data_IF_431288038801
#
_entry.id   IF_431288038801
#
_cell.length_a   1.000
_cell.length_b   1.000
_cell.length_c   1.000
_cell.angle_alpha   90.00
_cell.angle_beta   90.00
_cell.angle_gamma   90.00
#
_symmetry.space_group_name_H-M   'P 1'
#
loop_
_entity.id
_entity.type
_entity.pdbx_description
1 polymer ?
#
# COMPACT_ATOMS: atom_id res chain seq x y z
N UNK A 1 6.24 3.56 3.53
CA UNK A 1 6.45 5.15 3.03
C UNK A 1 7.02 5.74 3.75
N UNK A 2 7.85 4.87 4.55
CA UNK A 2 9.18 5.16 5.21
C UNK A 2 10.76 5.41 4.49
N UNK A 3 10.41 4.97 2.78
CA UNK A 3 11.48 4.45 2.03
C UNK A 3 12.20 2.68 2.44
N UNK A 4 11.85 2.20 3.45
CA UNK A 4 12.45 0.85 3.78
C UNK A 4 12.50 -0.33 3.12
N UNK A 5 11.27 -0.47 3.06
CA UNK A 5 10.63 -1.16 1.76
C UNK A 5 10.48 -0.97 0.35
N UNK A 6 11.61 -1.50 -0.22
CA UNK A 6 11.74 -1.69 -1.51
C UNK A 6 11.25 -1.90 -3.01
N UNK A 7 10.98 -3.11 -2.53
CA UNK A 7 10.10 -4.10 -3.51
C UNK A 7 9.07 -5.19 -2.49
N UNK A 8 8.13 -5.63 -3.69
CA UNK A 8 6.89 -6.18 -3.45
C UNK A 8 6.63 -7.37 -4.68
N UNK A 9 6.15 -8.29 -3.94
CA UNK A 9 5.61 -9.64 -4.63
C UNK A 9 4.16 -9.78 -4.91
N UNK A 10 4.07 -9.06 -6.42
CA UNK A 10 2.17 -8.27 -6.63
C UNK A 10 2.40 -7.97 -8.08
N UNK A 11 1.42 -8.72 -8.08
CA UNK A 11 1.15 -8.29 -9.99
C UNK A 11 -0.06 -7.03 -10.14
N UNK A 12 1.06 -6.10 -10.70
CA UNK A 12 0.47 -4.55 -10.57
C UNK A 12 -0.51 -4.07 -10.90
N UNK A 13 -1.19 -5.33 -12.56
CA UNK A 13 -1.74 -5.13 -13.23
C UNK A 13 -3.16 -5.65 -12.62
N UNK A 14 -3.35 -6.66 -11.60
CA UNK A 14 -4.68 -6.99 -11.20
C UNK A 14 -5.52 -6.02 -10.27
N UNK A 15 -6.44 -6.09 -10.63
CA UNK A 15 -7.14 -5.70 -9.83
C UNK A 15 -7.19 -5.74 -8.24
N UNK A 16 -7.20 -4.78 -7.01
CA UNK A 16 -7.49 -5.19 -5.68
C UNK A 16 -8.47 -4.50 -5.08
N UNK A 17 -9.17 -5.39 -4.42
CA UNK A 17 -9.91 -5.42 -3.30
C UNK A 17 -9.75 -4.66 -1.90
N UNK A 18 -10.28 -3.49 -2.18
CA UNK A 18 -9.53 -2.63 -0.92
C UNK A 18 -11.20 -1.62 -0.87
N UNK A 19 -11.39 -1.66 0.53
CA UNK A 19 -12.89 -1.09 0.70
C UNK A 19 -12.59 -0.07 1.96
N UNK A 20 -13.20 0.88 2.16
CA UNK A 20 -12.97 1.86 3.89
C UNK A 20 -13.70 1.16 4.93
N UNK A 21 -13.01 0.76 5.92
CA UNK A 21 -13.31 0.37 6.74
C UNK A 21 -14.44 0.77 7.90
N UNK A 22 -14.62 2.01 7.90
CA UNK A 22 -16.17 2.78 8.28
C UNK A 22 -17.08 2.68 6.99
N UNK A 23 -17.03 1.74 5.81
CA UNK A 23 -18.16 2.08 4.90
C UNK A 23 -18.14 0.79 4.87
N UNK A 24 -17.60 -0.37 5.53
CA UNK A 24 -17.44 -2.22 5.83
C UNK A 24 -18.51 -1.72 7.28
N UNK A 25 -18.06 -0.99 7.80
CA UNK A 25 -18.98 -1.42 9.19
C UNK A 25 -20.22 -1.20 9.15
N UNK A 26 -20.48 0.11 8.31
CA UNK A 26 -21.87 0.70 7.82
C UNK A 26 -22.84 -0.48 7.02
N UNK A 27 -22.25 -1.22 6.08
CA UNK A 27 -22.31 -2.40 5.30
C UNK A 27 -22.91 -3.10 6.19
N UNK A 28 -22.33 -3.47 7.14
CA UNK A 28 -22.54 -4.47 8.19
C UNK A 28 -23.40 -4.64 9.07
N UNK A 29 -23.31 -3.34 10.01
CA UNK A 29 -25.08 -2.62 9.90
C UNK A 29 -26.00 -2.80 9.33
N UNK A 30 -26.33 -2.23 8.03
CA UNK A 30 -27.66 -2.60 7.12
C UNK A 30 -27.47 -3.70 6.61
N UNK A 31 -26.91 -4.86 6.45
CA UNK A 31 -26.89 -6.27 6.11
C UNK A 31 -27.61 -6.88 7.18
N UNK A 32 -26.78 -6.49 8.45
CA UNK A 32 -27.85 -7.17 9.88
C UNK A 32 -29.31 -6.51 9.76
N UNK A 33 -29.79 -5.35 9.72
CA UNK A 33 -31.04 -5.04 9.74
C UNK A 33 -31.90 -5.41 8.40
N UNK A 34 -31.28 -5.76 7.50
CA UNK A 34 -31.80 -6.18 5.81
C UNK A 34 -31.95 -7.55 6.49
N UNK A 35 -31.52 -8.31 7.06
CA UNK A 35 -31.07 -9.76 7.29
C UNK A 35 -32.02 -10.14 8.06
N UNK A 36 -32.31 -9.21 9.57
CA UNK A 36 -33.35 -9.33 10.63
C UNK A 36 -35.01 -9.42 10.16
N UNK A 37 -35.36 -8.38 9.22
CA UNK A 37 -36.44 -8.06 8.68
C UNK A 37 -37.17 -9.24 7.88
N UNK A 38 -35.99 -10.12 6.44
CA UNK A 38 -36.32 -10.89 5.50
C UNK A 38 -36.18 -12.04 6.22
N UNK A 39 -35.68 -11.88 7.52
CA UNK A 39 -36.18 -13.31 8.28
C UNK A 39 -37.28 -13.39 8.95
N UNK A 40 -37.80 -12.06 9.38
CA UNK A 40 -39.24 -11.95 10.17
C UNK A 40 -39.89 -12.62 9.04
N UNK A 41 -40.15 -11.79 7.49
CA UNK A 41 -40.87 -11.70 6.82
C UNK A 41 -41.20 -12.85 5.90
N UNK A 42 -40.31 -14.00 6.46
CA UNK A 42 -40.14 -15.14 5.97
C UNK A 42 -39.38 -15.16 4.46
N UNK A 43 -38.75 -14.33 4.10
CA UNK A 43 -38.36 -13.75 2.39
C UNK A 43 -37.58 -14.77 1.92
N UNK A 44 -36.60 -14.99 3.13
CA UNK A 44 -35.38 -15.49 2.68
C UNK A 44 -35.34 -16.93 3.05
N UNK A 45 -35.21 -18.01 2.53
CA UNK A 45 -35.06 -19.98 2.81
C UNK A 45 -33.65 -19.95 3.70
N UNK A 46 -32.56 -19.10 2.99
CA UNK A 46 -31.17 -19.28 3.63
C UNK A 46 -30.40 -17.52 3.69
N UNK A 47 -29.64 -17.13 5.02
CA UNK A 47 -29.47 -16.22 4.87
C UNK A 47 -28.61 -15.79 3.95
N UNK A 48 -28.65 -14.64 3.45
CA UNK A 48 -27.76 -14.10 2.03
C UNK A 48 -26.15 -13.46 2.56
N UNK A 49 -25.44 -13.78 1.43
CA UNK A 49 -24.32 -13.33 1.68
C UNK A 49 -23.92 -12.01 1.30
N UNK A 50 -23.02 -11.37 1.70
CA UNK A 50 -22.92 -10.16 1.56
C UNK A 50 -21.75 -9.80 0.74
N UNK A 51 -20.81 -10.02 -0.07
CA UNK A 51 -19.91 -9.68 -0.87
C UNK A 51 -19.39 -8.30 -0.79
N UNK A 52 -18.70 -7.33 0.04
CA UNK A 52 -18.54 -5.99 0.06
C UNK A 52 -17.07 -6.10 -0.44
N UNK A 53 -16.97 -5.25 -1.43
CA UNK A 53 -15.96 -5.30 -2.41
C UNK A 53 -16.61 -3.85 -3.31
N UNK A 54 -15.08 -4.03 -3.81
CA UNK A 54 -14.76 -2.54 -4.88
C UNK A 54 -14.32 -3.18 -6.14
N UNK A 55 -13.82 -4.22 -6.52
CA UNK A 55 -13.50 -4.66 -8.02
C UNK A 55 -14.54 -4.98 -9.11
N UNK A 56 -15.83 -4.99 -8.38
CA UNK A 56 -17.42 -4.87 -9.48
C UNK A 56 -17.82 -3.47 -9.51
N UNK A 57 -17.76 -2.43 -8.40
CA UNK A 57 -18.19 -1.37 -8.62
C UNK A 57 -17.46 0.01 -9.16
N UNK A 58 -15.89 -0.45 -8.47
CA UNK A 58 -14.94 0.87 -8.52
C UNK A 58 -13.74 0.56 -8.70
N UNK A 59 -13.32 -0.54 -9.33
CA UNK A 59 -12.08 -1.15 -9.52
C UNK A 59 -10.96 -0.10 -9.41
N UNK A 60 -10.12 -0.37 -8.67
CA UNK A 60 -8.80 0.01 -8.73
C UNK A 60 -7.52 -1.04 -9.26
N UNK A 61 -6.71 -1.02 -9.58
CA UNK A 61 -5.09 -2.08 -9.45
C UNK A 61 -4.43 -1.57 -8.78
N UNK A 62 -3.11 -2.41 -8.51
CA UNK A 62 -2.55 -2.06 -7.82
C UNK A 62 -1.47 -1.46 -8.18
N UNK A 63 -1.01 -0.85 -9.58
CA UNK A 63 -0.35 0.24 -10.29
C UNK A 63 -0.95 1.58 -9.40
N UNK A 64 -2.38 1.26 -9.79
CA UNK A 64 -2.86 2.43 -9.99
C UNK A 64 -2.97 3.21 -8.59
N UNK A 65 -3.80 2.34 -7.30
CA UNK A 65 -3.29 2.46 -5.66
C UNK A 65 -1.90 3.02 -5.62
N UNK A 66 -0.80 2.40 -6.61
CA UNK A 66 0.61 2.87 -5.89
C UNK A 66 0.93 4.25 -6.52
N UNK A 67 0.59 4.44 -7.61
CA UNK A 67 0.58 5.95 -8.16
C UNK A 67 0.34 7.13 -7.45
N UNK A 68 -1.09 6.83 -6.97
CA UNK A 68 -2.17 7.83 -6.23
C UNK A 68 -1.81 7.50 -5.00
N UNK A 69 -0.77 6.80 -4.12
CA UNK A 69 -0.24 6.91 -3.04
C UNK A 69 0.81 7.08 -2.70
N UNK A 70 1.75 7.15 -3.61
CA UNK A 70 3.06 7.90 -3.75
C UNK A 70 3.29 9.18 -4.79
N UNK A 71 2.19 9.78 -5.42
CA UNK A 71 2.31 10.81 -6.74
C UNK A 71 2.41 12.23 -5.89
N UNK A 72 2.90 13.03 -6.52
CA UNK A 72 2.89 14.44 -6.33
C UNK A 72 3.16 15.05 -4.84
N UNK A 73 1.34 14.80 -4.72
CA UNK A 73 0.63 15.00 -3.59
C UNK A 73 0.58 14.62 -2.07
N UNK A 74 1.81 13.18 -2.19
CA UNK A 74 2.35 12.56 -1.47
C UNK A 74 2.69 12.97 -0.05
N UNK A 75 2.35 13.29 0.79
CA UNK A 75 2.98 13.93 2.16
C UNK A 75 4.27 13.36 2.40
N UNK A 76 5.58 13.61 2.71
CA UNK A 76 6.63 12.85 3.05
C UNK A 76 6.27 12.47 4.59
N UNK A 77 7.08 11.86 4.70
CA UNK A 77 7.08 11.10 6.71
C UNK A 77 8.07 12.37 7.13
N UNK A 78 8.22 12.75 8.53
CA UNK A 78 9.23 13.11 9.08
C UNK A 78 10.28 12.51 9.44
N UNK A 79 9.99 11.13 9.38
CA UNK A 79 10.77 10.09 9.94
C UNK A 79 11.13 9.31 8.62
N UNK A 80 11.44 9.78 6.96
CA UNK A 80 11.60 9.27 6.15
C UNK A 80 13.08 8.76 6.29
N UNK A 81 13.58 7.64 6.06
CA UNK A 81 14.86 7.55 5.95
C UNK A 81 14.60 7.24 4.60
N UNK A 82 14.48 6.92 3.56
CA UNK A 82 15.45 6.85 2.17
C UNK A 82 14.44 7.23 1.32
N UNK A 83 14.29 7.36 0.21
CA UNK A 83 13.26 8.16 -1.06
C UNK A 83 12.53 7.19 -1.15
N UNK A 84 11.10 7.13 -1.14
CA UNK A 84 10.23 6.02 -1.89
C UNK A 84 10.28 5.62 -3.07
N UNK A 85 10.58 4.55 -3.16
CA UNK A 85 10.48 3.31 -4.46
C UNK A 85 10.01 2.20 -3.92
N UNK A 86 8.92 1.61 -4.77
CA UNK A 86 8.37 0.40 -4.78
C UNK A 86 7.81 -0.24 -5.85
N UNK A 87 8.91 -1.20 -6.39
CA UNK A 87 9.08 -1.79 -7.14
C UNK A 87 8.57 -3.16 -7.32
N UNK A 88 7.49 -3.22 -8.18
CA UNK A 88 6.21 -4.39 -7.64
C UNK A 88 7.04 -5.64 -8.83
N UNK A 89 6.55 -6.72 -8.93
CA UNK A 89 6.77 -7.89 -9.86
C UNK A 89 6.08 -8.73 -9.48
N UNK A 90 5.19 -9.64 -10.26
CA UNK A 90 4.75 -11.10 -10.02
C UNK A 90 5.88 -12.32 -10.20
N UNK A 91 6.70 -11.78 -10.68
CA UNK A 91 7.99 -13.14 -10.46
C UNK A 91 8.27 -13.09 -8.81
N UNK A 92 8.93 -14.43 -8.69
CA UNK A 92 8.58 -14.51 -7.19
C UNK A 92 10.54 -14.54 -7.23
N UNK A 93 11.29 -15.43 -8.31
CA UNK A 93 12.83 -15.03 -8.32
C UNK A 93 12.92 -13.80 -8.84
N UNK A 94 12.62 -12.80 -9.27
CA UNK A 94 12.81 -11.04 -9.86
C UNK A 94 12.45 -11.04 -8.53
N UNK A 95 11.46 -11.05 -7.24
CA UNK A 95 11.45 -10.71 -6.54
C UNK A 95 12.36 -11.34 -4.65
N UNK A 96 12.82 -12.46 -5.16
CA UNK A 96 14.08 -12.72 -4.14
C UNK A 96 15.12 -12.17 -4.70
N UNK A 97 15.73 -12.22 -5.86
CA UNK A 97 17.07 -11.57 -6.14
C UNK A 97 16.92 -9.90 -5.44
N UNK A 98 16.01 -8.86 -5.33
CA UNK A 98 16.10 -7.67 -5.27
C UNK A 98 15.87 -7.89 -3.68
N UNK A 99 15.18 -8.93 -3.01
CA UNK A 99 15.00 -8.81 -1.43
C UNK A 99 16.29 -8.72 -0.95
N UNK A 100 17.46 -9.88 -1.94
CA UNK A 100 18.98 -9.77 -1.58
C UNK A 100 19.46 -8.70 -0.84
N UNK A 101 19.54 -7.57 -2.35
CA UNK A 101 20.13 -6.58 -2.65
C UNK A 101 19.59 -5.19 -2.23
N UNK A 102 18.21 -5.01 -2.13
CA UNK A 102 17.47 -4.00 -1.69
C UNK A 102 17.03 -4.35 -0.20
N UNK A 103 16.64 -5.59 0.80
CA UNK A 103 16.45 -5.28 1.65
C UNK A 103 17.59 -5.77 2.24
N UNK A 104 18.28 -7.19 2.55
CA UNK A 104 18.20 -8.14 3.12
C UNK A 104 20.48 -7.70 3.32
N UNK A 105 20.68 -7.05 2.12
CA UNK A 105 22.78 -7.04 2.33
C UNK A 105 22.71 -5.53 2.77
N UNK A 106 21.69 -4.84 2.38
CA UNK A 106 21.34 -3.53 2.80
C UNK A 106 21.40 -3.14 4.20
N UNK A 107 20.44 -4.75 4.88
CA UNK A 107 19.86 -4.32 6.27
C UNK A 107 20.73 -4.63 6.91
N UNK A 108 21.83 -6.20 6.95
CA UNK A 108 22.95 -6.19 7.73
C UNK A 108 24.08 -5.50 7.82
N UNK A 109 24.33 -4.93 6.60
CA UNK A 109 25.16 -3.70 6.53
C UNK A 109 24.53 -2.66 7.54
N UNK A 110 23.80 -1.90 7.47
CA UNK A 110 22.95 -0.94 8.49
C UNK A 110 22.66 -1.66 9.78
N UNK A 111 22.53 -2.92 9.98
CA UNK A 111 22.35 -3.18 11.36
C UNK A 111 23.59 -3.60 12.02
N UNK A 112 24.94 -4.11 10.97
CA UNK A 112 25.85 -3.46 11.90
C UNK A 112 26.56 -2.91 12.47
N UNK A 113 26.47 -1.38 11.68
CA UNK A 113 27.06 0.00 11.16
C UNK A 113 26.51 0.87 12.28
N UNK A 114 25.38 0.23 12.95
CA UNK A 114 23.71 0.83 13.58
C UNK A 114 24.40 1.00 15.00
N UNK A 115 25.06 0.15 16.09
CA UNK A 115 25.47 0.62 17.10
C UNK A 115 26.83 1.54 17.31
N UNK A 116 27.64 1.94 15.99
CA UNK A 116 28.61 2.79 16.39
C UNK A 116 27.95 4.28 15.60
N UNK A 117 26.64 4.22 15.16
CA UNK A 117 26.33 5.60 14.47
C UNK A 117 25.20 5.85 15.93
N UNK A 118 24.87 5.19 16.96
CA UNK A 118 24.12 5.64 17.88
C UNK A 118 22.78 5.31 17.12
N UNK A 119 22.46 4.58 16.05
CA UNK A 119 20.77 4.20 15.52
C UNK A 119 20.42 2.98 16.71
N UNK A 120 19.31 3.15 16.83
CA UNK A 120 18.39 2.01 17.72
C UNK A 120 17.41 1.56 16.85
N UNK A 121 17.48 1.81 15.52
CA UNK A 121 16.52 0.96 14.44
C UNK A 121 17.12 -0.09 13.48
N UNK A 122 16.69 -1.62 13.94
CA UNK A 122 17.15 -2.62 13.15
C UNK A 122 16.36 -3.02 11.90
N UNK A 123 16.92 -3.13 10.87
CA UNK A 123 16.30 -3.05 9.56
C UNK A 123 15.85 -4.56 9.32
N UNK A 124 17.02 -5.47 9.33
CA UNK A 124 16.48 -6.76 8.66
C UNK A 124 15.39 -7.80 9.83
N UNK A 125 14.92 -7.52 11.34
CA UNK A 125 13.97 -7.85 11.47
C UNK A 125 12.92 -7.16 11.10
N UNK A 126 12.43 -5.94 10.75
CA UNK A 126 11.52 -5.35 10.14
C UNK A 126 10.91 -6.23 8.84
N UNK A 127 12.60 -6.61 7.70
CA UNK A 127 12.22 -7.09 6.33
C UNK A 127 11.93 -8.23 6.49
N UNK A 128 12.04 -9.11 7.82
CA UNK A 128 11.36 -10.71 8.21
C UNK A 128 10.07 -10.58 8.45
N UNK A 129 9.67 -9.85 9.02
CA UNK A 129 8.11 -9.40 9.15
C UNK A 129 7.34 -9.12 8.42
N UNK A 130 7.75 -8.67 7.54
CA UNK A 130 7.56 -7.52 5.77
C UNK A 130 7.53 -8.93 5.23
N UNK A 131 7.92 -10.22 5.18
CA UNK A 131 8.23 -10.92 4.67
C UNK A 131 7.42 -12.17 4.69
N UNK A 132 6.98 -12.68 5.96
CA UNK A 132 5.82 -13.32 6.27
C UNK A 132 4.67 -12.75 6.05
N UNK A 133 4.29 -11.28 6.26
CA UNK A 133 2.66 -10.68 5.52
C UNK A 133 2.80 -10.93 4.31
N UNK A 134 3.91 -10.48 3.22
CA UNK A 134 3.78 -10.57 2.02
C UNK A 134 3.85 -12.28 2.05
N UNK A 135 4.19 -13.21 2.14
CA UNK A 135 3.76 -14.64 1.87
C UNK A 135 2.11 -14.58 2.10
N UNK A 136 1.84 -14.42 3.55
CA UNK A 136 0.20 -14.58 3.78
C UNK A 136 -0.26 -14.05 2.71
N UNK A 137 -0.23 -12.75 2.30
CA UNK A 137 -0.98 -12.09 0.86
C UNK A 137 -0.80 -12.22 -0.25
N UNK A 138 -0.35 -12.98 -0.51
CA UNK A 138 0.52 -13.60 -2.06
C UNK A 138 -0.55 -14.20 -2.76
N UNK A 139 -1.75 -15.00 -2.40
CA UNK A 139 -2.63 -15.42 -3.07
C UNK A 139 -3.72 -13.98 -3.24
N UNK A 140 -3.81 -13.14 -2.40
CA UNK A 140 -4.54 -12.37 -3.15
C UNK A 140 -3.77 -10.99 -3.85
N UNK A 141 -2.38 -11.06 -3.93
CA UNK A 141 -2.04 -9.79 -4.72
C UNK A 141 -1.23 -10.47 -5.71
N UNK A 142 -1.69 -12.20 -6.10
CA UNK A 142 -1.23 -12.52 -7.28
C UNK A 142 -1.97 -13.30 -8.46
N UNK A 143 -3.09 -13.35 -7.92
CA UNK A 143 -4.00 -13.79 -8.26
C UNK A 143 -5.41 -12.53 -8.06
N UNK A 144 -6.40 -12.55 -8.98
CA UNK A 144 -7.62 -11.78 -9.29
C UNK A 144 -8.81 -13.04 -9.09
N UNK A 145 -9.78 -12.35 -8.22
CA UNK A 145 -10.51 -13.16 -8.05
C UNK A 145 -12.27 -12.09 -7.95
N UNK A 146 -12.99 -12.93 -8.81
CA UNK A 146 -14.05 -12.26 -9.53
C UNK A 146 -15.31 -12.48 -7.98
N UNK A 147 -15.67 -11.50 -7.82
CA UNK A 147 -17.00 -11.76 -6.87
C UNK A 147 -18.54 -11.05 -7.10
N UNK A 148 -19.58 -11.48 -6.94
CA UNK A 148 -21.05 -11.12 -6.90
C UNK A 148 -21.11 -10.40 -5.95
N UNK A 149 -21.71 -8.82 -6.17
CA UNK A 149 -21.78 -8.24 -5.26
C UNK A 149 -23.86 -7.61 -4.83
N UNK A 150 -24.21 -8.48 -5.91
CA UNK A 150 -25.51 -8.29 -6.07
C UNK A 150 -26.62 -8.08 -4.52
N UNK A 151 -26.28 -8.81 -3.44
CA UNK A 151 -26.82 -8.27 -2.35
C UNK A 151 -26.57 -7.08 -1.88
N UNK A 152 -25.57 -6.58 -1.89
CA UNK A 152 -24.76 -5.36 -1.48
C UNK A 152 -25.58 -4.51 -1.79
N UNK A 153 -25.89 -4.65 -3.72
CA UNK A 153 -26.41 -3.29 -4.56
C UNK A 153 -27.93 -3.26 -3.95
N UNK A 154 -28.42 -4.50 -3.74
CA UNK A 154 -29.96 -4.47 -3.70
C UNK A 154 -30.22 -4.17 -2.14
N UNK A 155 -29.19 -3.94 -1.05
CA UNK A 155 -29.60 -4.31 0.08
C UNK A 155 -29.56 -2.09 -0.41
N UNK A 156 -28.22 -1.76 -0.77
CA UNK A 156 -28.27 -0.21 -0.89
C UNK A 156 -29.64 0.38 -1.75
N UNK A 157 -30.33 -0.19 -2.55
CA UNK A 157 -31.43 0.28 -2.88
C UNK A 157 -32.79 -0.02 -2.46
N UNK A 158 -32.56 -0.33 -1.35
CA UNK A 158 -33.91 -1.00 -0.71
C UNK A 158 -33.82 0.52 0.66
N UNK A 159 -32.68 0.87 1.21
CA UNK A 159 -32.27 2.41 2.31
C UNK A 159 -33.72 3.51 1.68
N UNK A 160 -33.73 3.83 2.89
CA UNK A 160 -34.32 5.20 2.36
C UNK A 160 -33.12 6.41 1.97
N UNK A 161 -33.36 7.19 1.52
CA UNK A 161 -32.65 8.51 1.28
C UNK A 161 -31.66 8.47 2.67
N UNK A 162 -32.47 8.45 3.78
CA UNK A 162 -32.05 8.85 4.83
C UNK A 162 -31.14 8.27 5.72
N UNK A 163 -31.43 7.00 5.77
CA UNK A 163 -30.48 5.80 5.79
C UNK A 163 -29.45 5.85 5.02
N UNK A 164 -29.39 6.06 3.71
CA UNK A 164 -28.36 5.85 2.96
C UNK A 164 -27.32 7.05 3.19
N UNK A 165 -27.55 8.24 3.70
CA UNK A 165 -26.92 9.37 3.78
C UNK A 165 -26.13 8.98 5.38
N UNK A 166 -27.16 8.53 6.12
CA UNK A 166 -26.21 8.03 7.36
C UNK A 166 -25.60 7.33 7.48
N UNK A 167 -26.03 6.17 6.57
CA UNK A 167 -24.76 4.54 6.46
C UNK A 167 -24.25 5.08 5.20
N UNK A 168 -23.25 5.28 4.54
CA UNK A 168 -22.72 5.54 3.55
C UNK A 168 -21.95 4.01 3.38
N UNK A 169 -22.34 3.34 2.27
CA UNK A 169 -21.09 1.98 1.53
C UNK A 169 -21.30 1.99 0.05
N UNK A 170 -22.12 2.77 -0.46
CA UNK A 170 -22.07 2.08 -2.37
C UNK A 170 -20.86 2.82 -2.54
N UNK A 171 -19.74 1.76 -2.93
CA UNK A 171 -18.99 1.72 -3.28
C UNK A 171 -18.48 2.72 -5.03
N UNK A 172 -19.49 3.28 -5.37
CA UNK A 172 -19.84 3.69 -6.82
C UNK A 172 -19.43 5.44 -6.30
N UNK A 173 -19.86 5.67 -4.98
CA UNK A 173 -19.86 7.15 -4.60
C UNK A 173 -18.21 7.52 -4.29
N UNK A 174 -17.11 6.24 -3.87
CA UNK A 174 -16.10 6.42 -3.26
C UNK A 174 -14.61 7.38 -4.45
N UNK A 175 -14.35 8.41 -3.77
CA UNK A 175 -13.44 9.41 -4.83
C UNK A 175 -12.02 8.70 -3.89
N UNK A 176 -11.33 8.01 -5.03
CA UNK A 176 -10.17 7.04 -4.58
C UNK A 176 -9.06 8.11 -4.42
N UNK A 177 -9.33 9.46 -5.05
CA UNK A 177 -8.05 10.21 -4.55
C UNK A 177 -8.44 11.01 -3.09
N UNK A 178 -9.70 11.49 -3.32
CA UNK A 178 -9.74 12.16 -1.50
C UNK A 178 -9.97 10.94 -0.82
N UNK A 179 -10.28 9.51 -0.74
CA UNK A 179 -9.86 8.80 0.17
C UNK A 179 -8.53 7.88 0.59
N UNK A 180 -7.74 8.11 -0.84
CA UNK A 180 -6.41 7.77 -0.35
C UNK A 180 -5.17 9.19 0.19
N UNK A 181 -6.02 10.65 0.58
CA UNK A 181 -5.40 11.75 0.58
C UNK A 181 -5.68 11.45 2.14
N UNK A 182 -7.05 11.17 2.62
CA UNK A 182 -7.30 11.04 3.97
C UNK A 182 -6.45 9.81 4.45
N UNK A 183 -6.65 8.93 4.06
CA UNK A 183 -5.91 7.50 4.32
C UNK A 183 -4.23 8.10 5.17
N UNK A 184 -3.93 8.51 3.71
CA UNK A 184 -2.25 9.06 4.17
C UNK A 184 -2.30 9.92 5.45
N UNK A 185 -2.96 10.84 5.08
CA UNK A 185 -3.16 11.68 6.55
C UNK A 185 -2.97 11.07 7.66
N UNK A 186 -4.39 9.88 7.92
CA UNK A 186 -4.27 9.36 9.14
C UNK A 186 -3.71 8.20 9.45
N UNK A 187 -2.96 7.65 8.66
CA UNK A 187 -1.64 7.15 8.71
C UNK A 187 -0.46 7.96 9.31
N UNK A 188 -0.26 9.27 9.05
CA UNK A 188 0.87 10.39 9.29
C UNK A 188 0.29 9.87 10.91
N UNK A 189 -1.14 10.74 10.78
CA UNK A 189 -1.33 11.11 12.61
C UNK A 189 -1.70 10.01 13.69
N UNK A 190 -2.06 8.99 13.25
CA UNK A 190 -2.46 8.02 14.03
C UNK A 190 -1.61 6.71 14.53
N UNK A 191 -0.58 6.26 12.98
CA UNK A 191 0.25 5.25 13.37
C UNK A 191 1.57 5.42 13.22
N UNK A 192 1.60 6.76 12.73
CA UNK A 192 3.74 7.11 13.19
C UNK A 192 3.66 8.44 13.69
N UNK A 193 2.60 8.92 14.39
CA UNK A 193 2.12 9.78 15.66
C UNK A 193 3.04 11.08 14.96
N UNK A 194 3.09 11.42 13.81
CA UNK A 194 3.50 12.24 12.73
C UNK A 194 2.31 13.84 13.22
N UNK A 195 3.30 15.14 12.89
CA UNK A 195 2.53 16.29 12.67
C UNK A 195 2.28 17.15 11.44
N UNK A 196 0.97 17.26 11.59
CA UNK A 196 -0.22 18.11 10.08
C UNK A 196 0.60 19.48 10.14
N UNK A 197 1.02 20.08 11.13
CA UNK A 197 1.73 21.47 11.11
C UNK A 197 2.51 21.96 10.10
N UNK A 198 2.42 23.09 9.60
CA UNK A 198 3.00 23.32 8.14
C UNK A 198 4.57 23.25 8.48
N UNK A 199 5.19 23.93 9.26
CA UNK A 199 6.24 23.74 9.29
C UNK A 199 6.96 22.45 9.43
N UNK A 200 6.78 21.38 10.17
CA UNK A 200 6.88 19.99 10.26
C UNK A 200 6.52 19.39 8.48
N UNK A 201 5.52 20.01 8.21
CA UNK A 201 5.49 18.95 6.87
C UNK A 201 6.49 19.93 6.06
N UNK A 202 6.84 21.18 5.94
CA UNK A 202 7.93 22.09 5.10
C UNK A 202 9.47 21.59 5.70
N UNK A 203 9.76 20.89 6.67
CA UNK A 203 10.65 20.35 6.94
C UNK A 203 10.75 19.09 6.52
N UNK A 204 9.80 17.99 6.79
CA UNK A 204 9.67 16.80 5.99
C UNK A 204 10.16 16.32 4.85
N UNK A 205 9.12 17.41 3.99
CA UNK A 205 9.40 17.45 2.50
C UNK A 205 11.28 17.83 2.02
N UNK A 206 11.61 18.96 2.76
CA UNK A 206 13.14 19.22 2.66
C UNK A 206 13.73 18.37 2.28
N UNK A 207 13.50 17.34 3.73
CA UNK A 207 14.35 16.40 4.38
C UNK A 207 14.07 15.29 2.99
N UNK A 208 12.59 15.10 2.22
CA UNK A 208 12.93 14.17 0.98
C UNK A 208 13.17 14.35 0.13
N UNK A 209 13.43 15.95 -0.38
CA UNK A 209 13.88 16.13 -1.70
C UNK A 209 15.64 16.42 -1.32
N UNK A 210 16.16 15.97 0.06
CA UNK A 210 17.58 15.50 0.07
C UNK A 210 17.59 14.43 -0.20
N UNK A 211 16.99 13.45 0.12
CA UNK A 211 16.88 11.93 0.28
C UNK A 211 16.78 11.57 -1.40
N UNK A 212 15.84 12.13 -1.79
CA UNK A 212 15.62 12.01 -3.19
C UNK A 212 17.08 12.24 -4.43
N UNK A 213 17.55 13.62 -3.93
CA UNK A 213 19.01 13.92 -4.62
C UNK A 213 20.01 12.84 -4.16
N UNK A 214 20.76 12.97 -2.93
CA UNK A 214 21.22 11.56 -2.53
C UNK A 214 21.03 10.60 -3.04
N UNK A 215 19.57 9.79 -3.52
CA UNK A 215 19.50 8.54 -4.08
C UNK A 215 19.86 8.60 -5.36
N UNK A 216 19.67 9.62 -6.23
CA UNK A 216 20.27 10.03 -7.23
C UNK A 216 21.68 10.32 -7.91
N UNK A 217 22.46 10.85 -6.55
CA UNK A 217 23.58 10.45 -6.94
C UNK A 217 24.04 9.40 -6.37
N UNK A 218 24.20 8.86 -5.56
CA UNK A 218 24.58 7.14 -5.61
C UNK A 218 24.14 6.44 -6.94
N UNK A 219 23.16 6.65 -7.04
CA UNK A 219 22.55 5.95 -8.58
C UNK A 219 23.47 6.16 -9.35
N UNK A 220 23.77 7.48 -9.93
CA UNK A 220 24.48 7.70 -10.98
C UNK A 220 25.79 7.42 -10.73
N UNK A 221 26.48 7.32 -9.26
CA UNK A 221 27.88 6.62 -8.98
C UNK A 221 27.93 5.79 -9.66
N UNK A 222 27.49 4.99 -8.91
CA UNK A 222 27.13 2.89 -8.89
C UNK A 222 26.81 2.89 -10.70
N UNK A 223 26.07 3.54 -11.50
CA UNK A 223 26.37 3.16 -12.63
C UNK A 223 27.41 3.54 -13.57
N UNK A 224 28.22 4.60 -13.15
CA UNK A 224 29.55 4.76 -13.68
C UNK A 224 30.92 4.37 -13.79
N UNK A 225 30.95 3.78 -12.37
CA UNK A 225 31.47 2.85 -11.80
C UNK A 225 31.77 1.39 -12.33
N UNK A 226 29.91 1.10 -12.10
CA UNK A 226 29.78 -0.34 -12.78
C UNK A 226 30.30 -0.22 -14.83
N UNK A 227 30.18 0.79 -15.59
CA UNK A 227 30.91 1.20 -16.92
C UNK A 227 32.08 1.21 -16.75
N UNK A 228 32.83 1.85 -15.86
CA UNK A 228 33.67 2.19 -15.76
C UNK A 228 34.70 0.55 -15.56
N UNK A 229 34.09 -0.01 -14.82
CA UNK A 229 34.79 -1.49 -14.00
C UNK A 229 34.32 -2.50 -15.67
N UNK A 230 33.46 -2.64 -16.41
CA UNK A 230 33.23 -3.33 -17.81
C UNK A 230 34.20 -2.52 -18.43
N UNK A 231 34.23 -1.29 -18.80
CA UNK A 231 35.56 -1.15 -20.11
C UNK A 231 36.45 -1.45 -19.68
N UNK A 232 37.22 -1.65 -18.34
CA UNK A 232 38.42 -1.64 -17.62
C UNK A 232 38.66 -3.33 -18.02
N UNK A 233 37.71 -3.99 -18.15
CA UNK A 233 37.64 -5.74 -17.98
C UNK A 233 37.97 -5.84 -19.58
N UNK A 234 37.19 -5.34 -20.77
CA UNK A 234 36.87 -5.33 -21.93
C UNK A 234 38.67 -4.64 -22.19
N UNK A 235 38.98 -3.77 -22.26
CA UNK A 235 40.37 -3.18 -22.47
C UNK A 235 41.54 -4.05 -21.56
N UNK A 236 41.34 -4.86 -21.18
CA UNK A 236 42.68 -5.73 -20.39
C UNK A 236 42.61 -6.67 -21.25
N UNK A 237 41.18 -7.38 -21.63
CA UNK A 237 40.67 -8.90 -22.33
C UNK A 237 41.11 -8.84 -24.10
N UNK A 238 41.36 -7.20 -24.35
CA UNK A 238 41.92 -6.88 -25.72
C UNK A 238 43.31 -7.48 -25.60
#
# INVERSE_FOLDING_TARGET
>A
MSGIIRTIHVNPSLRTDLVPADWTVNAMICSAWHSANCYQSSSFTQLPIYNYVSSTDNPITWIQFNDKLLGVNSLPFSKTLWKRLYITTKSKLMHTIRCFFLHYLFGYIIDLCAPFIGMKVRLVPIYRKFDKVSTVLAPFTLNEWTFSNTNVTSLWARLNPADQARFPFNMHDLNWDDYLASYQKGILVYHLKDKLDPDTRKQALQRYKRLCVTHQCIRTVLYFSLVCFILWIITRAV
#
